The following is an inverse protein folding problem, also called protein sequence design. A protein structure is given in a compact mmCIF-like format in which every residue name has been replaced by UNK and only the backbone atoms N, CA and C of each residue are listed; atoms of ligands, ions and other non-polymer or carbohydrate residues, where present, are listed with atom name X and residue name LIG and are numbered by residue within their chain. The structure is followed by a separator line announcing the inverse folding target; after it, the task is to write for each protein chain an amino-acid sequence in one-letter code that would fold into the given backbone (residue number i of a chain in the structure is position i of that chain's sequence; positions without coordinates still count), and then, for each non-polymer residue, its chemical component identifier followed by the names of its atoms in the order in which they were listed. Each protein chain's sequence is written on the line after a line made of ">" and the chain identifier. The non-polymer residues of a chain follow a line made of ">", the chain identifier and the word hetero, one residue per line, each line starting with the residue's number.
data_IF_725690531134
#
_entry.id   IF_725690531134
#
_cell.length_a   1.000
_cell.length_b   1.000
_cell.length_c   1.000
_cell.angle_alpha   90.00
_cell.angle_beta   90.00
_cell.angle_gamma   90.00
#
_symmetry.space_group_name_H-M   'P 1'
#
loop_
_entity.id
_entity.type
_entity.pdbx_description
1 polymer ?
#
# COMPACT_ATOMS: atom_id res chain seq x y z
N UNK A 1 -23.85 -7.08 0.44
CA UNK A 1 -23.04 -7.45 -0.36
C UNK A 1 -21.50 -7.21 -0.72
N UNK A 2 -20.36 -7.60 -0.80
CA UNK A 2 -19.14 -6.99 -0.70
C UNK A 2 -18.50 -6.47 -2.22
N UNK A 3 -18.24 -5.80 -3.08
CA UNK A 3 -17.74 -5.79 -4.37
C UNK A 3 -16.35 -5.11 -4.28
N UNK A 4 -15.41 -5.66 -5.00
CA UNK A 4 -14.10 -4.81 -4.62
C UNK A 4 -14.15 -4.20 -6.45
N UNK A 5 -13.89 -3.01 -6.24
CA UNK A 5 -13.60 -2.28 -7.36
C UNK A 5 -11.79 -1.24 -7.61
N UNK A 6 -11.39 -0.61 -8.23
CA UNK A 6 -10.30 0.51 -8.55
C UNK A 6 -10.72 1.50 -7.68
N UNK A 7 -10.06 2.05 -6.63
CA UNK A 7 -9.75 3.55 -5.89
C UNK A 7 -10.68 4.27 -6.65
N UNK A 8 -11.57 5.17 -6.51
CA UNK A 8 -11.57 6.23 -7.13
C UNK A 8 -11.25 7.49 -6.26
N UNK A 9 -11.30 9.08 -6.46
CA UNK A 9 -10.55 9.84 -6.09
C UNK A 9 -11.54 10.53 -4.70
N UNK A 10 -12.60 10.16 -5.17
CA UNK A 10 -13.80 10.47 -3.69
C UNK A 10 -13.86 9.69 -2.56
N UNK A 11 -12.98 7.84 -2.63
CA UNK A 11 -12.79 7.13 -1.65
C UNK A 11 -11.66 7.46 -0.73
N UNK A 12 -10.84 8.55 -1.18
CA UNK A 12 -9.96 8.61 -0.39
C UNK A 12 -9.86 9.34 1.25
N UNK A 13 -11.08 9.77 1.55
CA UNK A 13 -11.32 10.08 2.82
C UNK A 13 -11.86 8.87 3.40
N UNK A 14 -12.83 8.23 3.12
CA UNK A 14 -13.45 6.90 3.29
C UNK A 14 -12.34 5.71 3.92
N UNK A 15 -11.22 5.68 2.67
CA UNK A 15 -10.21 4.73 2.93
C UNK A 15 -9.33 5.19 4.15
N UNK A 16 -8.94 6.59 3.93
CA UNK A 16 -7.66 6.90 5.33
C UNK A 16 -8.59 6.85 6.06
N UNK A 17 -9.73 6.88 6.91
CA UNK A 17 -10.56 6.94 8.24
C UNK A 17 -10.63 5.04 8.27
N UNK A 18 -10.76 4.43 7.35
CA UNK A 18 -10.52 2.78 7.49
C UNK A 18 -9.55 2.64 8.02
N UNK A 19 -7.99 3.28 7.14
CA UNK A 19 -6.75 3.12 7.97
C UNK A 19 -6.29 3.49 8.93
N UNK A 20 -7.04 4.46 9.25
CA UNK A 20 -6.81 4.95 10.39
C UNK A 20 -7.42 4.16 12.19
N UNK A 21 -8.58 3.77 11.71
CA UNK A 21 -9.12 2.56 12.72
C UNK A 21 -8.65 1.58 12.18
N UNK A 22 -7.85 0.68 11.62
CA UNK A 22 -7.20 -0.53 11.72
C UNK A 22 -5.90 -0.28 12.35
N UNK A 23 -5.18 0.36 11.89
CA UNK A 23 -3.80 0.64 12.16
C UNK A 23 -3.16 1.60 13.14
N UNK A 24 -4.07 2.47 13.02
CA UNK A 24 -3.73 3.96 13.72
C UNK A 24 -2.75 4.65 13.01
N UNK A 25 -2.31 5.90 14.27
CA UNK A 25 -1.36 6.41 14.04
C UNK A 25 -0.10 5.94 13.98
N UNK A 26 0.19 4.98 14.45
CA UNK A 26 1.45 3.49 14.15
C UNK A 26 1.73 3.45 12.84
N UNK A 27 0.75 3.17 11.90
CA UNK A 27 0.98 3.02 10.45
C UNK A 27 1.95 3.69 9.79
N UNK A 28 2.02 5.38 10.28
CA UNK A 28 3.30 6.04 9.74
C UNK A 28 4.88 5.69 10.40
N UNK A 29 4.77 4.89 11.38
CA UNK A 29 5.97 4.36 11.86
C UNK A 29 6.36 3.11 11.20
N UNK A 30 6.11 2.58 10.15
CA UNK A 30 6.02 1.47 9.56
C UNK A 30 7.41 1.64 8.94
N UNK A 31 8.41 1.03 8.56
CA UNK A 31 9.21 1.07 7.97
C UNK A 31 9.17 0.78 6.11
N UNK A 32 7.88 0.31 6.01
CA UNK A 32 7.53 0.16 4.64
C UNK A 32 6.87 1.78 4.31
N UNK A 33 6.48 2.52 5.26
CA UNK A 33 5.79 3.78 4.93
C UNK A 33 6.83 4.39 4.23
N UNK A 34 7.99 4.77 4.40
CA UNK A 34 9.19 5.17 3.77
C UNK A 34 9.38 5.30 2.73
N UNK A 35 8.90 3.90 1.80
CA UNK A 35 8.81 3.89 0.73
C UNK A 35 7.52 4.43 -0.11
N UNK A 36 6.51 4.70 0.57
CA UNK A 36 5.37 5.49 -0.04
C UNK A 36 5.21 6.88 0.41
N UNK A 37 5.90 7.31 1.49
CA UNK A 37 6.21 9.00 1.83
C UNK A 37 6.15 10.01 0.90
N UNK A 38 5.36 10.53 0.26
CA UNK A 38 5.27 12.04 -0.68
C UNK A 38 5.02 11.35 -2.23
N UNK A 39 4.41 9.82 -2.25
CA UNK A 39 4.55 9.39 -3.77
C UNK A 39 2.92 8.95 -4.29
N UNK A 40 2.79 8.86 -5.05
CA UNK A 40 1.53 8.67 -5.63
C UNK A 40 1.63 6.85 -5.71
N UNK A 41 0.68 5.98 -5.46
CA UNK A 41 0.49 4.67 -5.86
C UNK A 41 0.61 4.12 -7.26
N UNK A 42 1.61 3.05 -7.38
CA UNK A 42 0.92 2.70 -8.89
C UNK A 42 0.05 2.64 -10.12
N UNK A 43 0.29 3.18 -11.10
CA UNK A 43 -0.98 3.58 -12.04
C UNK A 43 -1.72 2.14 -12.11
N UNK A 44 -3.44 2.75 -11.56
CA UNK A 44 -4.17 1.33 -11.35
C UNK A 44 -4.12 0.45 -10.59
N UNK A 45 -3.52 0.66 -9.88
CA UNK A 45 -3.51 -0.46 -8.82
C UNK A 45 -3.78 -0.75 -6.88
N UNK A 46 -4.20 0.75 -7.00
CA UNK A 46 -5.50 1.13 -6.15
C UNK A 46 -6.67 0.48 -5.67
N UNK A 47 -6.96 -0.56 -5.00
CA UNK A 47 -8.79 -1.05 -5.00
C UNK A 47 -9.10 -0.78 -3.48
N UNK A 48 -10.40 -1.04 -3.17
CA UNK A 48 -11.32 -0.79 -2.42
C UNK A 48 -12.28 -1.85 -2.47
N UNK A 49 -12.44 -2.54 -1.34
CA UNK A 49 -13.84 -3.35 -0.84
C UNK A 49 -14.79 -2.01 0.00
N UNK A 50 -16.37 -2.33 -1.34
CA UNK A 50 -17.12 -1.68 -0.56
C UNK A 50 -18.34 -2.87 -0.24
N UNK A 51 -19.06 -2.32 0.99
CA UNK A 51 -20.66 -2.97 1.30
C UNK A 51 -21.43 -1.85 1.82
N UNK A 52 -22.62 -1.76 0.95
CA UNK A 52 -23.55 -1.28 1.34
C UNK A 52 -23.63 0.28 1.38
N UNK A 53 -22.31 1.01 0.47
CA UNK A 53 -22.06 2.38 -0.01
C UNK A 53 -20.81 2.66 1.34
N UNK A 54 -20.07 1.53 1.95
CA UNK A 54 -19.11 2.01 2.91
C UNK A 54 -17.99 1.32 2.13
N UNK A 55 -17.12 2.12 2.38
CA UNK A 55 -15.64 1.20 2.15
C UNK A 55 -14.94 0.80 3.42
N UNK A 56 -14.88 -0.84 3.38
CA UNK A 56 -14.93 -2.02 4.11
C UNK A 56 -13.38 -2.44 4.38
N UNK A 57 -12.77 -1.84 3.06
CA UNK A 57 -11.75 -2.45 2.84
C UNK A 57 -10.72 -2.15 1.79
N UNK A 58 -9.43 -1.60 2.00
CA UNK A 58 -8.14 -1.29 0.83
C UNK A 58 -6.84 -2.15 0.84
N UNK A 59 -6.67 -1.70 -0.32
CA UNK A 59 -5.03 -2.09 -0.77
C UNK A 59 -4.33 -1.37 -1.92
N UNK A 60 -3.46 -0.85 -1.73
CA UNK A 60 -2.65 -0.08 -3.17
C UNK A 60 -1.10 -0.91 -3.37
N UNK A 61 -0.65 -0.65 -4.23
CA UNK A 61 0.73 -1.36 -4.47
C UNK A 61 1.58 0.07 -5.14
N UNK A 62 2.50 -0.03 -4.94
CA UNK A 62 3.90 1.29 -5.06
C UNK A 62 4.81 0.40 -5.84
N UNK A 63 5.44 1.79 -6.82
CA UNK A 63 6.30 1.04 -7.25
C UNK A 63 7.78 1.41 -6.50
N UNK A 64 8.45 0.41 -6.58
CA UNK A 64 10.07 -0.18 -5.89
C UNK A 64 10.50 -0.46 -6.88
N UNK A 65 11.70 -0.79 -6.42
CA UNK A 65 12.78 -1.10 -6.92
C UNK A 65 13.14 -2.51 -5.80
N UNK A 66 13.64 -3.77 -6.21
CA UNK A 66 13.86 -5.29 -5.35
C UNK A 66 15.27 -5.02 -5.65
N UNK A 67 16.31 -3.83 -5.11
CA UNK A 67 17.14 -3.76 -5.39
C UNK A 67 17.88 -2.74 -6.61
N UNK A 68 19.12 -2.23 -6.85
CA UNK A 68 19.28 -1.74 -8.24
C UNK A 68 18.61 -2.31 -9.50
N UNK A 69 18.02 -1.71 -10.49
CA UNK A 69 18.06 -2.44 -12.01
C UNK A 69 17.03 -3.65 -11.93
N UNK A 70 15.76 -3.34 -10.84
CA UNK A 70 14.76 -4.98 -10.72
C UNK A 70 13.42 -4.49 -10.49
N UNK A 71 12.81 -3.60 -10.87
CA UNK A 71 11.47 -3.17 -10.97
C UNK A 71 10.54 -3.77 -10.24
N UNK A 72 10.05 -3.77 -9.44
CA UNK A 72 8.64 -4.11 -8.28
C UNK A 72 8.26 -3.76 -8.00
N UNK A 73 6.68 -4.37 -7.56
CA UNK A 73 5.76 -3.30 -6.63
C UNK A 73 5.35 -3.51 -5.26
N UNK A 74 5.40 -2.88 -4.42
CA UNK A 74 5.43 -3.04 -2.60
C UNK A 74 3.51 -3.19 -2.37
N UNK A 75 3.32 -4.01 -1.92
CA UNK A 75 1.63 -4.47 -1.90
C UNK A 75 1.55 -3.87 0.10
N UNK A 76 0.65 -3.20 -0.56
CA UNK A 76 0.37 -2.30 1.03
C UNK A 76 0.36 -1.24 0.91
N UNK A 77 -0.32 -0.33 2.21
CA UNK A 77 -1.24 -0.96 3.30
C UNK A 77 -2.42 -1.64 2.73
N UNK A 78 -2.67 -2.82 3.29
CA UNK A 78 -3.85 -3.91 3.27
C UNK A 78 -4.71 -3.86 4.42
N UNK A 79 -6.13 -3.25 4.68
CA UNK A 79 -6.59 -3.16 5.68
C UNK A 79 -8.03 -3.50 5.34
N UNK A 80 -8.85 -4.19 6.60
CA UNK A 80 -10.24 -4.77 6.38
C UNK A 80 -10.82 -4.07 7.41
N UNK A 81 -12.07 -3.55 7.65
CA UNK A 81 -12.80 -3.60 8.73
C UNK A 81 -13.02 -4.50 9.87
N UNK A 82 -12.87 -3.99 10.71
CA UNK A 82 -12.83 -5.43 11.66
C UNK A 82 -13.73 -5.38 12.19
N UNK A 83 -15.22 -5.55 11.91
CA UNK A 83 -16.79 -6.05 12.10
C UNK A 83 -16.87 -6.90 10.65
N UNK A 84 -15.57 -6.74 9.40
CA UNK A 84 -15.85 -7.49 8.34
C UNK A 84 -15.23 -8.19 8.56
N UNK A 85 -14.13 -8.19 9.33
CA UNK A 85 -12.82 -9.71 9.37
C UNK A 85 -13.61 -10.65 9.05
N UNK A 86 -12.55 -12.15 8.94
CA UNK A 86 -13.04 -13.48 8.08
C UNK A 86 -13.71 -14.00 7.76
N UNK A 87 -14.22 -12.89 6.52
CA UNK A 87 -15.12 -13.06 5.30
C UNK A 87 -14.55 -12.99 4.22
N UNK A 88 -13.04 -13.18 4.52
CA UNK A 88 -11.98 -13.46 2.57
C UNK A 88 -12.12 -12.30 2.05
N UNK A 89 -12.04 -10.60 2.34
CA UNK A 89 -12.08 -9.80 1.84
C UNK A 89 -10.69 -9.58 1.66
N UNK A 90 -9.80 -9.76 2.85
CA UNK A 90 -8.52 -9.14 2.35
C UNK A 90 -7.55 -10.48 1.94
N UNK A 91 -8.33 -11.47 1.62
CA UNK A 91 -7.93 -12.08 0.83
C UNK A 91 -8.55 -11.97 -1.03
N UNK A 92 -9.30 -11.54 -1.09
CA UNK A 92 -10.28 -11.40 -2.36
C UNK A 92 -9.21 -9.76 -2.70
N UNK A 93 -8.80 -8.97 -2.27
CA UNK A 93 -8.10 -7.75 -2.34
C UNK A 93 -7.27 -8.08 -2.60
N UNK A 94 -6.25 -8.92 -1.80
CA UNK A 94 -4.71 -9.12 -2.33
C UNK A 94 -4.93 -9.88 -3.75
N UNK A 95 -6.16 -11.16 -4.10
CA UNK A 95 -5.44 -11.59 -5.56
C UNK A 95 -5.97 -10.76 -6.36
N UNK A 96 -6.76 -9.83 -5.96
CA UNK A 96 -7.48 -8.06 -7.03
C UNK A 96 -6.05 -7.86 -7.54
N UNK A 97 -5.29 -7.48 -6.42
CA UNK A 97 -3.84 -6.69 -6.91
C UNK A 97 -2.98 -7.32 -7.25
N UNK A 98 -2.45 -8.52 -7.22
CA UNK A 98 -1.21 -9.64 -7.99
C UNK A 98 -2.18 -10.20 -9.16
N UNK A 99 -3.57 -9.78 -9.21
CA UNK A 99 -3.86 -10.41 -10.89
C UNK A 99 -3.96 -9.13 -11.64
N UNK A 100 -4.04 -8.11 -10.98
CA UNK A 100 -3.72 -6.38 -11.75
C UNK A 100 -2.36 -6.13 -11.99
N UNK A 101 -1.39 -6.21 -10.99
CA UNK A 101 -0.15 -6.19 -11.46
C UNK A 101 0.47 -7.00 -12.52
N UNK A 102 0.12 -8.10 -12.44
CA UNK A 102 0.53 -9.71 -13.64
C UNK A 102 -0.21 -8.60 -14.97
N UNK A 103 -1.48 -8.14 -14.96
CA UNK A 103 -1.73 -7.60 -16.54
C UNK A 103 -1.26 -6.26 -16.22
N UNK A 104 -0.32 -5.18 -15.67
CA UNK A 104 0.13 -4.04 -15.47
C UNK A 104 1.82 -4.81 -16.22
N UNK A 105 2.04 -5.69 -16.38
CA UNK A 105 3.55 -6.51 -16.74
C UNK A 105 4.22 -6.18 -15.81
N UNK A 106 4.34 -5.86 -14.34
CA UNK A 106 5.00 -5.86 -13.08
C UNK A 106 5.38 -7.18 -12.85
N UNK A 107 6.46 -7.91 -12.83
CA UNK A 107 7.23 -9.01 -12.70
C UNK A 107 7.04 -9.65 -11.02
N UNK A 108 7.50 -8.57 -10.03
CA UNK A 108 7.86 -9.50 -8.77
C UNK A 108 6.90 -8.13 -8.01
N UNK A 109 5.99 -8.65 -6.64
CA UNK A 109 5.40 -7.87 -5.66
C UNK A 109 6.34 -8.13 -4.69
N UNK A 110 5.88 -6.93 -3.98
CA UNK A 110 6.84 -7.15 -2.93
C UNK A 110 5.93 -7.02 -1.33
N UNK A 111 6.08 -7.44 -0.04
CA UNK A 111 5.36 -6.73 1.02
C UNK A 111 5.96 -7.13 2.37
N UNK A 112 5.47 -6.40 3.34
CA UNK A 112 6.02 -6.83 4.65
C UNK A 112 4.85 -6.89 5.66
N UNK A 113 4.56 -8.34 6.12
CA UNK A 113 3.15 -9.26 6.73
C UNK A 113 3.97 -10.12 7.09
N UNK A 114 2.78 -11.45 7.85
CA UNK A 114 2.91 -12.22 8.11
C UNK A 114 2.93 -13.66 7.12
N UNK A 115 3.61 -13.93 6.85
CA UNK A 115 4.16 -15.46 6.12
C UNK A 115 2.85 -16.19 6.15
N UNK A 116 2.74 -17.01 7.56
CA UNK A 116 1.31 -17.90 7.15
C UNK A 116 0.48 -17.51 6.35
N UNK A 117 -0.06 -15.77 6.42
CA UNK A 117 -1.18 -15.70 5.87
C UNK A 117 -0.78 -15.79 4.42
N UNK A 118 0.38 -14.75 3.86
CA UNK A 118 0.61 -14.80 2.74
C UNK A 118 0.90 -16.08 2.00
N UNK A 119 1.65 -17.04 2.32
CA UNK A 119 1.63 -17.97 2.05
C UNK A 119 1.27 -18.38 0.61
N UNK A 120 -0.31 -18.59 0.81
CA UNK A 120 -1.50 -18.88 -0.08
C UNK A 120 -1.50 -18.23 -0.90
N UNK A 121 -0.73 -16.94 -1.22
CA UNK A 121 -0.90 -16.60 -2.77
C UNK A 121 0.31 -15.81 -3.21
N UNK A 122 1.19 -17.16 -2.88
CA UNK A 122 2.55 -17.31 -3.18
C UNK A 122 4.08 -16.54 -2.83
N UNK A 123 3.88 -15.90 -1.39
CA UNK A 123 4.69 -15.30 -1.04
C UNK A 123 5.12 -15.67 -0.09
N UNK A 124 7.06 -15.46 -0.12
CA UNK A 124 7.49 -16.25 0.61
C UNK A 124 8.79 -15.23 0.83
N UNK A 125 9.74 -15.65 1.91
CA UNK A 125 10.68 -14.72 2.64
C UNK A 125 11.83 -15.44 1.68
N UNK A 126 12.17 -16.71 1.01
CA UNK A 126 13.23 -17.05 0.79
C UNK A 126 14.36 -16.59 -0.10
N UNK A 127 13.04 -15.86 -1.51
CA UNK A 127 13.87 -15.13 -2.20
C UNK A 127 13.72 -13.26 -2.26
N UNK A 128 13.69 -13.06 -0.81
CA UNK A 128 13.93 -11.68 -0.09
C UNK A 128 15.36 -11.85 0.75
N UNK A 129 16.02 -12.74 0.81
CA UNK A 129 16.98 -13.21 2.05
C UNK A 129 17.81 -11.92 1.75
N UNK A 130 18.58 -11.77 0.78
CA UNK A 130 19.21 -10.54 0.37
C UNK A 130 18.75 -8.49 0.01
N UNK A 131 17.68 -8.77 0.37
CA UNK A 131 16.49 -7.63 -0.03
C UNK A 131 16.86 -7.06 1.29
N UNK A 132 16.87 -5.40 1.58
CA UNK A 132 16.75 -4.45 2.90
C UNK A 132 16.02 -3.64 2.41
N UNK A 133 15.06 -3.17 4.06
CA UNK A 133 14.33 -2.09 3.91
C UNK A 133 14.87 -1.21 4.36
N UNK A 134 14.48 0.58 3.55
CA UNK A 134 15.11 1.51 4.78
C UNK A 134 15.23 1.75 5.89
N UNK A 135 15.21 0.64 7.20
CA UNK A 135 14.77 0.77 8.23
C UNK A 135 14.45 -0.19 9.17
N UNK A 136 14.15 -0.57 10.48
CA UNK A 136 14.17 -1.52 11.18
C UNK A 136 12.76 -2.38 10.65
N UNK A 137 13.17 -3.57 10.72
CA UNK A 137 11.99 -5.09 10.15
C UNK A 137 12.03 -6.05 10.64
N UNK A 138 11.43 -7.03 10.77
CA UNK A 138 11.02 -8.27 10.90
C UNK A 138 11.63 -9.01 9.06
N UNK A 139 12.89 -9.31 9.21
CA UNK A 139 13.41 -10.30 7.92
C UNK A 139 12.75 -11.30 7.51
N UNK A 140 11.99 -12.07 8.31
CA UNK A 140 11.26 -12.98 8.06
C UNK A 140 9.56 -12.54 7.14
N UNK A 141 9.19 -11.69 8.08
CA UNK A 141 8.06 -10.43 6.90
C UNK A 141 8.10 -9.59 5.93
N UNK A 142 9.65 -9.67 5.46
CA UNK A 142 9.65 -9.09 3.80
C UNK A 142 9.36 -10.03 3.08
N UNK A 143 8.66 -10.12 2.64
CA UNK A 143 7.90 -11.76 1.75
C UNK A 143 7.92 -11.07 0.12
N UNK A 144 8.18 -11.92 -0.77
CA UNK A 144 8.23 -11.71 -2.11
C UNK A 144 7.56 -12.68 -2.85
N UNK A 145 6.59 -12.25 -4.05
CA UNK A 145 6.40 -13.33 -4.63
C UNK A 145 6.60 -12.96 -6.14
N UNK A 146 7.11 -13.97 -6.91
CA UNK A 146 7.17 -13.78 -8.79
C UNK A 146 5.88 -13.98 -9.58
N UNK A 147 5.47 -13.26 -10.17
CA UNK A 147 5.05 -12.83 -11.51
C UNK A 147 5.34 -13.82 -12.71
N UNK A 148 6.29 -13.62 -12.89
CA UNK A 148 7.31 -13.95 -13.74
C UNK A 148 8.32 -14.86 -13.14
N UNK A 149 8.22 -16.40 -13.04
CA UNK A 149 9.56 -17.05 -12.73
C UNK A 149 11.02 -16.16 -12.67
N UNK A 150 12.01 -16.34 -11.84
CA UNK A 150 13.09 -15.90 -11.51
C UNK A 150 13.00 -14.46 -11.60
N UNK A 151 12.63 -13.84 -11.66
CA UNK A 151 12.22 -12.36 -11.42
C UNK A 151 13.08 -11.68 -10.48
N UNK A 152 13.32 -12.60 -9.12
CA UNK A 152 14.13 -12.39 -7.60
C UNK A 152 15.26 -12.76 -7.48
N UNK A 153 15.79 -13.60 -9.03
CA UNK A 153 16.92 -14.28 -9.00
C UNK A 153 18.12 -13.33 -9.07
N UNK A 154 19.02 -13.52 -7.82
CA UNK A 154 19.68 -12.58 -7.49
C UNK A 154 19.71 -11.21 -7.09
N UNK A 155 17.89 -10.77 -6.63
CA UNK A 155 17.49 -9.86 -6.19
C UNK A 155 18.54 -9.07 -4.43
N UNK A 156 19.33 -8.50 -4.64
CA UNK A 156 20.01 -7.87 -3.60
C UNK A 156 20.30 -6.43 -3.43
N UNK A 157 20.16 -6.35 -1.91
CA UNK A 157 20.74 -4.91 -1.44
C UNK A 157 19.54 -4.06 -1.12
N UNK A 158 19.32 -3.26 -0.98
CA UNK A 158 18.10 -2.01 -0.81
C UNK A 158 17.13 -1.68 -1.19
N UNK A 159 16.44 -1.88 -1.33
CA UNK A 159 14.71 -1.63 -2.00
C UNK A 159 14.70 -0.47 -1.51
N UNK A 160 14.52 0.13 -2.76
CA UNK A 160 13.87 2.04 -3.00
C UNK A 160 12.68 2.14 -3.42
N UNK A 161 12.41 3.45 -2.98
CA UNK A 161 11.20 3.69 -4.08
C UNK A 161 11.50 4.69 -5.14
N UNK A 162 10.77 3.99 -6.32
CA UNK A 162 10.56 4.71 -7.81
C UNK A 162 9.18 5.15 -8.06
N UNK A 163 7.98 5.03 -7.35
CA UNK A 163 7.03 5.56 -7.68
C UNK A 163 7.10 6.89 -8.12
N UNK A 164 6.15 7.68 -9.11
CA UNK A 164 5.73 9.24 -9.25
C UNK A 164 5.98 9.81 -7.94
N UNK A 165 6.36 10.77 -7.52
CA UNK A 165 6.25 12.47 -6.19
C UNK A 165 4.79 12.54 -6.26
N UNK A 166 4.25 12.61 -5.32
CA UNK A 166 2.92 13.42 -5.33
C UNK A 166 3.20 14.84 -5.96
N UNK A 167 2.71 15.48 -6.36
CA UNK A 167 2.77 17.20 -6.85
C UNK A 167 2.64 17.57 -5.46
N UNK A 168 3.69 18.56 -5.23
CA UNK A 168 3.67 19.61 -3.95
C UNK A 168 2.42 20.60 -4.47
N UNK A 169 1.45 20.70 -3.17
CA UNK A 169 0.41 21.70 -3.09
C UNK A 169 0.89 22.95 -3.88
N UNK A 170 0.07 23.94 -4.45
CA UNK A 170 0.79 25.29 -4.83
C UNK A 170 0.73 26.20 -3.62
N UNK A 171 1.04 26.86 -3.78
CA UNK A 171 1.24 28.13 -2.84
C UNK A 171 0.03 28.89 -2.54
N UNK A 172 -0.84 28.54 -3.36
CA UNK A 172 -2.22 29.30 -3.32
C UNK A 172 -2.96 28.30 -2.60
N UNK A 173 -2.80 26.84 -2.44
CA UNK A 173 -3.44 25.95 -2.05
C UNK A 173 -2.77 26.17 -0.21
N UNK A 174 -1.92 26.16 0.12
CA UNK A 174 -1.39 26.29 1.14
C UNK A 174 -1.82 27.47 1.92
N UNK A 175 -1.86 28.78 1.53
CA UNK A 175 -2.12 29.56 1.62
C UNK A 175 -3.74 30.16 2.43
N UNK A 176 -4.76 28.87 1.10
CA UNK A 176 -6.18 28.93 1.28
C UNK A 176 -6.32 28.01 2.35
N UNK A 177 -5.18 27.23 2.67
CA UNK A 177 -5.29 26.16 3.69
C UNK A 177 -5.26 26.80 5.23
N UNK A 178 -4.35 27.74 5.38
CA UNK A 178 -4.04 28.54 6.47
C UNK A 178 -5.06 29.89 6.99
N UNK A 179 -5.97 30.43 5.84
CA UNK A 179 -7.07 30.89 6.08
C UNK A 179 -8.42 30.45 6.91
N UNK A 180 -8.33 28.93 6.32
CA UNK A 180 -9.73 28.36 7.50
C UNK A 180 -9.15 27.89 8.63
N UNK A 181 -8.21 27.58 8.96
CA UNK A 181 -7.68 27.61 10.43
C UNK A 181 -7.59 28.92 11.34
N UNK A 182 -7.49 29.87 10.59
CA UNK A 182 -7.60 31.16 11.70
C UNK A 182 -9.25 31.35 11.28
N UNK A 183 -10.34 30.71 11.11
CA UNK A 183 -11.24 31.16 10.94
C UNK A 183 -12.23 30.55 12.50
N UNK A 184 -12.06 29.24 12.84
CA UNK A 184 -12.19 28.31 13.25
C UNK A 184 -11.85 28.65 14.64
N UNK A 185 -10.37 29.41 14.91
CA UNK A 185 -10.04 29.76 16.22
C UNK A 185 -11.03 31.15 16.67
N UNK A 186 -11.74 32.04 16.29
CA UNK A 186 -12.44 32.99 16.28
C UNK A 186 -14.24 32.97 16.58
N UNK A 187 -14.48 31.59 16.61
CA UNK A 187 -15.79 31.21 17.17
C UNK A 187 -15.97 30.22 18.45
N UNK A 188 -14.89 30.05 19.06
CA UNK A 188 -14.41 29.73 20.05
C UNK A 188 -13.91 30.29 21.76
N UNK A 189 -14.35 31.88 21.42
CA UNK A 189 -13.92 32.30 22.44
C UNK A 189 -14.93 33.53 22.83
#
# INVERSE_FOLDING_TARGET
>A
MVTIRKEMPFDIDARDDLLDRVWGASRFQKTAERLREGREPSAGLSFVAESDGDIVGTVRLWDVCAGPGRPAVLLGPLAVDDAKRCRGIGGALVRRAIAAARRSKHRTVLLVGDAAYYRRFGFSAEQTGALWLPGPYERDRLLGCELVPGALDGARGLIGATGRLTPAPSLDVLIAGLGHDAASARHAA
#
